data_IF_347279520197
#
_entry.id   IF_347279520197
#
_cell.length_a   1.000
_cell.length_b   1.000
_cell.length_c   1.000
_cell.angle_alpha   90.00
_cell.angle_beta   90.00
_cell.angle_gamma   90.00
#
_symmetry.space_group_name_H-M   'P 1'
#
loop_
_entity.id
_entity.type
_entity.pdbx_description
1 polymer ?
#
# COMPACT_ATOMS: atom_id res chain seq x y z
N UNK A 1 9.24 10.93 8.15
CA UNK A 1 8.53 9.41 9.24
C UNK A 1 8.16 8.26 8.36
N UNK A 2 8.42 7.55 8.55
CA UNK A 2 8.00 6.03 7.56
C UNK A 2 7.11 5.27 8.26
N UNK A 3 5.87 5.22 7.91
CA UNK A 3 4.68 4.43 8.26
C UNK A 3 4.57 2.83 7.38
N UNK A 4 5.19 1.98 8.45
CA UNK A 4 4.66 0.62 7.81
C UNK A 4 3.25 0.45 8.43
N UNK A 5 2.07 -0.52 7.15
CA UNK A 5 0.97 -0.66 7.76
C UNK A 5 0.77 -1.82 6.57
N UNK A 6 0.38 -2.74 6.81
CA UNK A 6 0.52 -3.93 6.15
C UNK A 6 -1.13 -4.79 6.82
N UNK A 7 -0.78 -5.73 5.95
CA UNK A 7 -2.39 -7.35 6.78
C UNK A 7 -2.06 -7.77 8.20
N UNK A 8 -0.21 -8.17 8.71
CA UNK A 8 0.18 -8.56 9.51
C UNK A 8 -0.45 -7.44 10.97
N UNK A 9 -0.49 -6.64 10.62
CA UNK A 9 -1.09 -5.48 11.84
C UNK A 9 -1.95 -6.08 12.47
N UNK A 10 -3.22 -7.06 11.11
CA UNK A 10 -4.70 -7.31 12.07
C UNK A 10 -4.66 -8.83 12.02
N UNK A 11 -3.61 -9.62 11.82
CA UNK A 11 -3.23 -10.98 11.55
C UNK A 11 -1.70 -11.31 11.96
N UNK A 12 -1.42 -11.62 13.29
CA UNK A 12 -0.22 -10.79 13.77
C UNK A 12 0.42 -12.70 13.71
N UNK A 13 0.00 -13.72 13.58
CA UNK A 13 0.60 -14.76 12.96
C UNK A 13 1.31 -14.69 11.68
N UNK A 14 1.11 -13.78 10.91
CA UNK A 14 2.00 -13.62 9.90
C UNK A 14 1.49 -14.13 8.50
N UNK A 15 1.98 -14.75 7.66
CA UNK A 15 1.69 -15.11 6.14
C UNK A 15 2.71 -16.35 5.38
N UNK A 16 2.29 -17.04 4.93
CA UNK A 16 3.65 -17.53 3.97
C UNK A 16 2.78 -17.84 2.47
N UNK A 17 3.56 -17.70 1.84
CA UNK A 17 3.37 -17.88 -0.02
C UNK A 17 2.02 -18.34 -0.51
N UNK A 18 1.57 -18.06 -1.53
CA UNK A 18 0.59 -18.40 -1.65
C UNK A 18 -0.48 -18.65 -0.28
N UNK A 19 -0.62 -18.59 0.59
CA UNK A 19 -1.35 -18.71 1.83
C UNK A 19 -1.15 -17.59 2.79
N UNK A 20 -1.99 -16.12 2.33
CA UNK A 20 -2.03 -14.75 3.28
C UNK A 20 -3.52 -14.56 3.70
N UNK A 21 -3.96 -14.01 5.04
CA UNK A 21 -4.98 -13.89 5.22
C UNK A 21 -6.03 -12.96 4.08
N UNK A 22 -7.25 -13.63 4.81
CA UNK A 22 -8.45 -12.86 3.59
C UNK A 22 -8.19 -11.77 4.07
N UNK A 23 -8.42 -10.75 2.53
CA UNK A 23 -8.85 -9.35 2.59
C UNK A 23 -9.99 -8.90 3.82
N UNK A 24 -10.88 -9.60 3.51
CA UNK A 24 -12.03 -9.27 4.82
C UNK A 24 -11.57 -9.24 6.67
N UNK A 25 -10.00 -9.78 7.17
CA UNK A 25 -9.42 -9.58 8.16
C UNK A 25 -8.87 -7.86 8.61
N UNK A 26 -8.67 -7.63 7.17
CA UNK A 26 -8.35 -6.38 7.12
C UNK A 26 -9.52 -5.37 7.48
N UNK A 27 -9.71 -4.96 8.23
CA UNK A 27 -10.96 -3.75 8.60
C UNK A 27 -10.41 -2.83 9.90
N UNK A 28 -9.73 -1.64 9.96
CA UNK A 28 -9.46 -0.62 10.75
C UNK A 28 -10.79 0.05 10.63
N UNK A 29 -11.52 0.47 12.05
CA UNK A 29 -12.81 0.51 12.69
C UNK A 29 -12.43 2.40 13.08
N UNK A 30 -11.33 2.60 13.08
CA UNK A 30 -10.69 4.05 13.81
C UNK A 30 -9.45 4.18 12.86
N UNK A 31 -9.34 4.13 11.89
CA UNK A 31 -8.12 4.62 11.30
C UNK A 31 -8.66 6.09 11.31
N UNK A 32 -7.64 7.01 11.19
CA UNK A 32 -7.46 8.48 10.92
C UNK A 32 -5.87 8.97 10.48
N UNK A 33 -5.83 9.15 9.29
CA UNK A 33 -4.43 10.03 8.70
C UNK A 33 -3.98 11.49 9.40
N UNK A 34 -5.34 11.63 9.40
CA UNK A 34 -4.63 13.31 9.76
C UNK A 34 -4.01 12.78 11.47
N UNK A 35 -4.17 12.28 12.23
CA UNK A 35 -3.77 11.73 13.32
C UNK A 35 -2.37 11.78 13.28
N UNK A 36 -2.21 10.22 12.17
CA UNK A 36 -0.44 10.17 11.43
C UNK A 36 -0.21 11.25 11.69
N UNK A 37 -0.35 11.99 10.89
CA UNK A 37 0.14 13.36 10.38
C UNK A 37 1.10 14.18 11.12
N UNK A 38 -0.53 14.82 12.13
CA UNK A 38 -0.46 15.74 13.28
C UNK A 38 1.09 15.09 14.21
N UNK A 39 1.10 14.13 14.28
CA UNK A 39 2.42 12.90 15.33
C UNK A 39 3.36 13.13 14.38
N UNK A 40 3.59 13.24 12.82
CA UNK A 40 4.86 13.14 12.73
C UNK A 40 4.94 14.90 12.24
N UNK A 41 4.46 16.00 12.06
CA UNK A 41 4.74 17.17 11.86
C UNK A 41 5.36 17.44 13.70
N UNK A 42 4.70 17.41 14.79
CA UNK A 42 4.68 17.38 16.33
C UNK A 42 6.40 16.82 16.44
N UNK A 43 6.59 15.60 16.00
CA UNK A 43 7.85 15.39 16.05
C UNK A 43 9.08 15.79 15.04
N UNK A 44 8.45 16.78 14.47
CA UNK A 44 9.43 18.21 13.44
C UNK A 44 9.69 17.11 12.21
N UNK A 45 9.07 16.55 11.64
CA UNK A 45 8.98 15.97 10.59
C UNK A 45 8.87 16.85 8.94
N UNK A 46 9.30 16.63 8.47
CA UNK A 46 8.98 17.62 6.85
C UNK A 46 8.27 16.73 6.10
N UNK A 47 8.76 15.74 5.91
CA UNK A 47 7.88 14.71 5.13
C UNK A 47 7.22 13.22 5.87
N UNK A 48 6.02 12.97 5.63
CA UNK A 48 6.16 11.26 5.84
C UNK A 48 6.26 10.23 4.37
N UNK A 49 6.12 9.13 5.04
CA UNK A 49 6.38 8.25 3.44
C UNK A 49 5.04 7.13 4.04
N UNK A 50 4.05 6.51 3.23
CA UNK A 50 3.62 5.94 3.27
C UNK A 50 3.27 4.27 2.88
N UNK A 51 3.72 2.74 3.77
CA UNK A 51 3.99 1.46 2.87
C UNK A 51 3.22 1.16 2.71
N UNK A 52 2.42 1.63 1.20
CA UNK A 52 1.20 1.44 0.47
C UNK A 52 0.93 -0.26 0.16
N UNK A 53 1.95 -0.73 -0.47
CA UNK A 53 2.22 -2.52 -0.10
C UNK A 53 3.38 -2.98 0.43
N UNK A 54 3.34 -4.05 1.12
CA UNK A 54 4.96 -4.55 2.09
C UNK A 54 4.59 -5.91 1.41
N UNK A 55 5.50 -6.95 2.06
CA UNK A 55 5.56 -8.18 1.71
C UNK A 55 4.67 -8.93 1.94
N UNK A 56 3.02 -8.56 2.26
CA UNK A 56 2.10 -9.63 2.03
C UNK A 56 1.28 -9.50 0.63
N UNK A 57 1.73 -8.27 -0.11
CA UNK A 57 1.16 -8.13 -1.44
C UNK A 57 -0.26 -7.68 -1.14
N UNK A 58 -0.36 -7.01 -0.27
CA UNK A 58 -2.46 -6.01 0.32
C UNK A 58 -1.61 -4.57 -0.13
N UNK A 59 -2.80 -4.44 -1.02
CA UNK A 59 -2.57 -3.27 -1.47
C UNK A 59 -3.69 -2.11 -0.24
N UNK A 60 -3.09 -0.97 0.09
CA UNK A 60 -3.80 0.02 0.91
C UNK A 60 -4.85 0.83 -0.11
N UNK A 61 -4.86 0.44 -1.19
CA UNK A 61 -5.64 1.51 -2.47
C UNK A 61 -6.47 0.32 -3.11
N UNK A 62 -7.66 0.85 -3.65
CA UNK A 62 -8.26 0.09 -4.77
C UNK A 62 -7.41 -0.17 -5.98
N UNK A 63 -6.95 -1.12 -6.12
CA UNK A 63 -6.01 -1.53 -6.94
C UNK A 63 -6.43 -2.41 -7.81
N UNK A 64 -6.40 -2.61 -9.15
CA UNK A 64 -7.00 -2.90 -9.91
C UNK A 64 -7.02 -4.16 -10.56
N UNK A 65 -5.12 -4.00 -10.23
CA UNK A 65 -3.74 -5.04 -10.71
C UNK A 65 -4.36 -6.46 -9.81
N UNK A 66 -4.95 -6.47 -8.86
CA UNK A 66 -5.49 -8.06 -8.53
C UNK A 66 -6.21 -8.02 -7.44
N UNK A 67 -7.25 -8.75 -6.53
CA UNK A 67 -8.20 -9.00 -5.58
C UNK A 67 -7.51 -8.98 -4.51
N UNK A 68 -6.16 -8.82 -3.80
CA UNK A 68 -5.79 -9.10 -3.23
C UNK A 68 -5.24 -7.32 -2.51
N UNK A 69 -6.48 -6.45 -2.39
CA UNK A 69 -6.31 -5.04 -2.05
C UNK A 69 -7.82 -4.56 -0.67
N UNK A 70 -7.38 -3.46 -0.60
CA UNK A 70 -8.45 -2.65 0.17
C UNK A 70 -10.06 -2.53 -0.29
N UNK A 71 -10.03 -2.63 -1.61
CA UNK A 71 -11.33 -2.83 -2.79
C UNK A 71 -12.50 -4.42 -1.96
N UNK A 72 -11.68 -4.99 -1.38
CA UNK A 72 -12.03 -6.80 -1.18
C UNK A 72 -11.80 -6.36 0.38
N UNK A 73 -11.82 -5.42 1.15
CA UNK A 73 -12.04 -5.48 2.67
C UNK A 73 -13.10 -4.78 3.32
N UNK A 74 -13.97 -5.20 4.19
CA UNK A 74 -14.84 -4.56 4.92
C UNK A 74 -14.82 -2.72 4.92
N UNK A 75 -13.33 -2.83 5.14
CA UNK A 75 -13.01 -1.19 5.93
C UNK A 75 -13.96 0.05 4.34
N UNK A 76 -14.42 0.66 4.92
CA UNK A 76 -15.61 1.81 4.36
C UNK A 76 -16.45 0.99 3.20
N UNK A 77 -17.05 0.13 3.83
CA UNK A 77 -17.55 -0.90 3.02
C UNK A 77 -17.03 -1.57 1.21
N UNK A 78 -15.86 -1.29 1.39
CA UNK A 78 -15.26 -1.68 0.34
C UNK A 78 -14.51 -0.47 -0.70
N UNK A 79 -14.88 0.82 -0.02
CA UNK A 79 -14.74 2.20 -1.07
C UNK A 79 -13.20 3.03 -0.06
N UNK A 80 -13.04 2.49 0.66
CA UNK A 80 -11.77 2.67 1.23
C UNK A 80 -10.22 3.19 0.30
N UNK A 81 -10.27 4.15 0.99
CA UNK A 81 -8.65 4.58 -0.15
C UNK A 81 -7.53 4.61 1.00
N UNK A 82 -6.91 4.39 1.42
CA UNK A 82 -5.35 4.61 2.64
C UNK A 82 -4.17 5.92 2.27
N UNK A 83 -4.11 5.04 0.67
CA UNK A 83 -2.99 5.73 0.00
C UNK A 83 -3.74 7.48 0.03
N UNK A 84 -5.14 7.33 -0.93
CA UNK A 84 -4.97 8.88 -0.40
C UNK A 84 -5.24 9.81 0.33
N UNK A 85 -6.02 8.66 1.67
CA UNK A 85 -6.77 9.85 2.50
C UNK A 85 -4.77 10.08 2.98
N UNK A 86 -4.26 9.49 3.35
CA UNK A 86 -2.78 9.93 3.81
C UNK A 86 -1.76 11.36 3.01
N UNK A 87 -1.98 11.05 1.23
CA UNK A 87 -1.61 11.84 0.88
C UNK A 87 -2.61 13.30 1.13
N UNK A 88 -3.67 13.66 1.04
CA UNK A 88 -4.72 14.45 1.44
C UNK A 88 -4.16 15.15 3.52
N UNK A 89 -3.85 14.01 3.55
CA UNK A 89 -3.57 14.43 5.22
C UNK A 89 -2.23 15.38 5.40
N UNK A 90 -1.41 14.62 4.34
CA UNK A 90 -0.14 15.16 4.29
C UNK A 90 0.29 16.19 3.49
N UNK A 91 -1.02 17.00 2.68
CA UNK A 91 -0.90 18.43 2.23
C UNK A 91 -1.71 19.08 3.16
N UNK A 92 -2.66 19.03 3.75
CA UNK A 92 -3.53 19.37 4.89
C UNK A 92 -2.62 19.81 5.80
N UNK A 93 -1.49 19.43 6.40
CA UNK A 93 -0.65 19.64 7.82
C UNK A 93 0.27 20.25 6.90
N UNK A 94 0.79 20.18 5.71
CA UNK A 94 2.08 21.08 5.03
C UNK A 94 3.53 19.99 4.98
N UNK A 95 3.41 18.68 5.12
CA UNK A 95 3.96 17.69 4.78
C UNK A 95 4.43 17.40 3.75
N UNK A 96 5.65 16.86 2.99
CA UNK A 96 5.63 16.82 1.74
C UNK A 96 5.22 14.61 1.86
N UNK A 97 4.50 14.30 1.18
CA UNK A 97 4.00 12.80 0.76
C UNK A 97 4.69 12.02 0.04
N UNK A 98 5.43 10.94 0.46
CA UNK A 98 5.98 9.42 -0.48
C UNK A 98 5.19 9.02 -0.21
N UNK A 99 5.47 7.89 -1.02
CA UNK A 99 5.04 6.05 -0.92
C UNK A 99 6.07 4.82 -1.29
N UNK A 100 5.78 4.19 -0.33
CA UNK A 100 7.24 3.05 -0.81
C UNK A 100 6.18 1.79 -1.08
N UNK A 101 7.10 1.57 -1.83
CA UNK A 101 6.16 0.06 -2.59
C UNK A 101 7.22 -0.97 -2.79
N UNK A 102 6.94 -2.20 -2.43
CA UNK A 102 7.85 -3.61 -2.19
C UNK A 102 7.30 -4.50 -3.41
N UNK A 103 8.50 -3.95 -4.37
CA UNK A 103 8.51 -4.92 -5.76
C UNK A 103 9.58 -6.32 -5.90
N UNK A 104 10.42 -6.84 -4.62
CA UNK A 104 11.11 -8.04 -4.65
C UNK A 104 10.28 -8.82 -3.55
N UNK A 105 9.04 -9.14 -3.05
CA UNK A 105 8.50 -10.01 -2.44
C UNK A 105 7.07 -9.37 -2.46
N UNK A 106 6.57 -10.90 -2.51
CA UNK A 106 5.42 -10.91 -2.59
C UNK A 106 4.41 -11.83 -2.41
N UNK A 107 3.96 -12.64 -0.99
CA UNK A 107 3.62 -13.54 -0.14
C UNK A 107 2.42 -13.87 -1.02
N UNK A 108 1.07 -13.21 -2.05
CA UNK A 108 -0.21 -13.56 -2.31
C UNK A 108 0.72 -13.53 -3.74
N UNK A 109 1.40 -13.22 -4.73
CA UNK A 109 2.06 -13.37 -5.73
C UNK A 109 2.50 -14.66 -6.07
N UNK A 110 2.95 -14.99 -4.95
CA UNK A 110 4.22 -15.94 -4.81
C UNK A 110 5.59 -15.96 -5.11
N UNK A 111 6.01 -15.02 -4.74
CA UNK A 111 6.89 -13.80 -5.01
C UNK A 111 8.27 -13.52 -4.41
N UNK A 112 9.45 -14.03 -4.25
CA UNK A 112 10.90 -13.59 -3.27
C UNK A 112 11.61 -13.03 -3.63
N UNK A 113 12.81 -12.27 -3.00
CA UNK A 113 13.70 -11.56 -3.64
C UNK A 113 14.86 -12.35 -4.57
N UNK A 114 15.09 -11.54 -5.15
CA UNK A 114 14.84 -10.19 -5.70
C UNK A 114 13.72 -9.66 -6.98
N UNK A 115 12.37 -10.36 -6.27
CA UNK A 115 10.62 -9.66 -7.48
C UNK A 115 11.04 -11.21 -8.16
N UNK A 116 11.27 -12.29 -8.16
CA UNK A 116 11.29 -13.56 -9.03
C UNK A 116 9.83 -14.55 -8.31
N UNK A 117 9.45 -15.04 -9.51
CA UNK A 117 8.37 -15.93 -8.95
C UNK A 117 9.02 -17.22 -8.60
N UNK A 118 8.29 -18.13 -7.66
CA UNK A 118 9.09 -18.77 -7.00
C UNK A 118 8.61 -20.32 -7.85
N UNK A 119 7.93 -20.36 -8.65
CA UNK A 119 7.89 -20.83 -9.97
C UNK A 119 8.68 -20.91 -10.84
N UNK A 120 9.52 -19.80 -10.77
CA UNK A 120 10.54 -19.90 -12.03
C UNK A 120 9.78 -19.87 -13.61
N UNK A 121 8.29 -19.73 -13.72
CA UNK A 121 7.88 -19.61 -14.90
C UNK A 121 8.00 -18.42 -15.41
N UNK A 122 8.52 -18.16 -16.58
CA UNK A 122 8.35 -16.78 -17.50
C UNK A 122 7.39 -15.95 -17.92
N UNK A 123 6.36 -16.99 -17.83
CA UNK A 123 5.00 -15.98 -17.87
C UNK A 123 4.04 -15.42 -16.98
N UNK A 124 4.25 -16.36 -15.67
CA UNK A 124 3.85 -15.74 -14.26
C UNK A 124 4.88 -15.13 -14.26
N UNK A 125 6.28 -14.73 -14.37
CA UNK A 125 6.91 -13.51 -14.13
C UNK A 125 6.45 -12.36 -14.99
N UNK A 126 5.90 -12.82 -16.05
CA UNK A 126 5.51 -11.22 -16.76
C UNK A 126 4.10 -10.77 -16.38
N UNK A 127 4.02 -11.76 -15.74
CA UNK A 127 2.01 -11.37 -15.05
C UNK A 127 2.41 -10.75 -14.09
N UNK A 128 3.72 -10.96 -13.22
CA UNK A 128 3.55 -10.37 -12.05
C UNK A 128 4.62 -9.18 -12.37
N UNK A 129 4.97 -9.09 -13.21
CA UNK A 129 5.87 -7.30 -13.93
C UNK A 129 4.80 -6.75 -14.39
N UNK A 130 3.47 -7.37 -15.04
CA UNK A 130 2.28 -6.35 -15.29
C UNK A 130 1.67 -5.70 -13.96
N UNK A 131 1.45 -6.32 -12.89
CA UNK A 131 0.78 -6.14 -11.86
C UNK A 131 1.51 -4.84 -11.43
N UNK A 132 2.97 -4.80 -11.07
CA UNK A 132 4.34 -4.26 -10.61
C UNK A 132 4.11 -2.72 -11.54
N UNK A 133 3.84 -2.75 -12.81
CA UNK A 133 3.77 -1.86 -13.91
C UNK A 133 2.41 -1.14 -13.17
N UNK A 134 1.47 -1.61 -13.84
CA UNK A 134 0.18 -1.50 -13.53
C UNK A 134 0.07 -0.74 -11.78
N UNK A 135 0.10 -1.37 -10.99
CA UNK A 135 0.05 -0.49 -9.43
C UNK A 135 1.36 0.50 -9.31
N UNK A 136 2.38 0.52 -9.62
CA UNK A 136 2.86 1.83 -9.80
C UNK A 136 2.44 3.05 -10.65
N UNK A 137 1.86 2.89 -12.00
CA UNK A 137 1.21 3.53 -12.69
C UNK A 137 0.01 4.08 -11.55
N UNK A 138 -1.21 3.46 -11.01
CA UNK A 138 -1.90 3.64 -10.57
C UNK A 138 -1.30 5.28 -9.50
N UNK A 139 -0.61 4.67 -8.25
CA UNK A 139 0.09 5.40 -7.48
C UNK A 139 0.77 6.89 -7.82
N UNK A 140 1.58 6.67 -9.26
CA UNK A 140 2.46 7.75 -9.58
C UNK A 140 0.74 8.59 -10.49
N UNK A 141 0.50 8.13 -10.95
CA UNK A 141 -0.76 8.96 -11.51
C UNK A 141 -1.28 9.95 -10.61
N UNK A 142 -1.86 9.38 -9.12
CA UNK A 142 -2.61 10.18 -8.51
C UNK A 142 -1.85 11.09 -7.46
N UNK A 143 -0.96 10.68 -7.39
CA UNK A 143 0.80 11.32 -6.91
C UNK A 143 0.48 12.61 -7.13
N UNK A 144 0.86 12.39 -8.94
CA UNK A 144 0.91 14.02 -9.73
C UNK A 144 -0.39 15.10 -9.59
N UNK A 145 -1.38 14.67 -8.49
CA UNK A 145 -2.69 15.74 -9.05
C UNK A 145 -2.06 16.44 -7.68
N UNK A 146 -1.18 16.48 -6.90
CA UNK A 146 -1.43 17.33 -5.84
C UNK A 146 0.31 17.91 -5.90
N UNK A 147 1.04 17.42 -6.72
CA UNK A 147 2.47 18.08 -7.36
C UNK A 147 2.15 19.37 -8.09
N UNK A 148 0.72 19.93 -8.83
CA UNK A 148 0.70 21.02 -9.48
C UNK A 148 -0.09 22.42 -8.60
N UNK A 149 -0.05 21.90 -7.50
CA UNK A 149 -0.57 23.29 -6.55
C UNK A 149 0.61 23.70 -6.00
N UNK A 150 1.85 23.33 -5.97
CA UNK A 150 2.96 23.93 -5.46
C UNK A 150 3.75 24.53 -6.52
N UNK A 151 3.71 25.14 -7.49
CA UNK A 151 3.99 26.06 -8.10
C UNK A 151 3.75 27.34 -8.84
#
# INVERSE_FOLDING_TARGET
MLIHYDMQVFHPAGYQFGNVPEPVVFNPTQLDTDQWIEVAKAAGAEYAVLVAKHGSGFSLWPSDAHDYSILNSPYLNGQGDIVGNFISSCEKYGLRSGIYYHTGYNAYCQVDNPGKVLSGDPEEQKYYNSIVIQQLTELWTNLRRTVRNMV
#
